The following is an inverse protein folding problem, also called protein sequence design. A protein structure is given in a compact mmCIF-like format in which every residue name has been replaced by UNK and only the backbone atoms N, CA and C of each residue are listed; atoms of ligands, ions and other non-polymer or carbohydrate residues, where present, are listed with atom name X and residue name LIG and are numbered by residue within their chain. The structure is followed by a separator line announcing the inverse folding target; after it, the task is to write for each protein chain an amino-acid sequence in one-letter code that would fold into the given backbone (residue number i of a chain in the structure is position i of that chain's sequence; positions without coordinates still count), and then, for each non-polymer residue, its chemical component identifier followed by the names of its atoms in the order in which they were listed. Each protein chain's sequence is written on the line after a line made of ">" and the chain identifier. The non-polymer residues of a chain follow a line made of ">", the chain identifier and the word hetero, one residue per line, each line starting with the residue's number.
data_IF_708938032185
#
_entry.id   IF_708938032185
#
_cell.length_a   1.000
_cell.length_b   1.000
_cell.length_c   1.000
_cell.angle_alpha   90.00
_cell.angle_beta   90.00
_cell.angle_gamma   90.00
#
_symmetry.space_group_name_H-M   'P 1'
#
loop_
_entity.id
_entity.type
_entity.pdbx_description
1 polymer ?
#
# COMPACT_ATOMS: atom_id res chain seq x y z
N UNK A 1 25.34 -9.04 4.90
CA UNK A 1 25.04 -8.20 4.95
C UNK A 1 25.68 -7.39 2.90
N UNK A 2 24.73 -6.81 2.25
CA UNK A 2 25.14 -5.93 1.08
C UNK A 2 26.13 -5.10 1.56
N UNK A 3 27.27 -5.51 1.82
CA UNK A 3 28.52 -4.41 2.39
C UNK A 3 28.53 -2.96 1.24
N UNK A 4 28.16 -2.91 0.08
CA UNK A 4 28.51 -1.93 -0.99
C UNK A 4 27.39 -0.82 -1.22
N UNK A 5 27.26 0.52 -1.09
CA UNK A 5 26.20 1.16 -1.35
C UNK A 5 25.49 0.70 -2.70
N UNK A 6 24.27 0.70 -3.30
CA UNK A 6 23.65 0.59 -4.36
C UNK A 6 23.74 1.79 -5.04
N UNK A 7 22.91 2.15 -6.36
CA UNK A 7 22.25 3.12 -6.98
C UNK A 7 21.00 2.50 -7.10
N UNK A 8 19.88 2.95 -6.34
CA UNK A 8 18.74 1.92 -7.25
C UNK A 8 17.79 3.05 -7.01
N UNK A 9 16.55 2.76 -7.93
CA UNK A 9 15.53 3.41 -8.84
C UNK A 9 14.52 2.78 -8.27
N UNK A 10 13.58 3.86 -7.38
CA UNK A 10 12.00 3.13 -7.24
C UNK A 10 11.39 3.59 -8.27
N UNK A 11 10.30 2.91 -8.60
CA UNK A 11 9.52 3.26 -9.42
C UNK A 11 7.81 3.01 -8.26
N UNK A 12 6.55 4.12 -9.09
CA UNK A 12 5.27 4.49 -7.80
C UNK A 12 4.90 5.50 -8.81
N UNK A 13 3.73 5.36 -7.91
CA UNK A 13 2.56 6.54 -8.18
C UNK A 13 2.04 8.05 -7.57
N UNK A 14 3.52 8.50 -6.94
CA UNK A 14 3.44 9.57 -6.34
C UNK A 14 2.64 11.00 -6.70
N UNK A 15 2.86 10.86 -7.91
CA UNK A 15 3.55 12.29 -8.89
C UNK A 15 1.40 11.40 -10.07
N UNK A 16 1.39 10.37 -10.10
CA UNK A 16 0.37 9.88 -10.57
C UNK A 16 -1.27 10.10 -9.80
N UNK A 17 -0.89 10.07 -8.41
CA UNK A 17 -2.27 9.95 -7.45
C UNK A 17 -1.70 11.11 -5.95
N UNK A 18 -1.26 12.02 -6.31
CA UNK A 18 -0.83 13.01 -5.00
C UNK A 18 -1.67 13.25 -3.61
N UNK A 19 -1.72 12.03 -3.40
CA UNK A 19 -2.80 11.72 -2.27
C UNK A 19 -1.98 11.04 -1.35
N UNK A 20 -2.47 11.30 0.07
CA UNK A 20 -1.55 10.83 1.38
C UNK A 20 -1.02 9.69 1.58
N UNK A 21 -2.05 8.35 1.07
CA UNK A 21 -1.92 7.21 1.38
C UNK A 21 -1.30 6.63 0.16
N UNK A 22 -1.36 6.87 -0.74
CA UNK A 22 -0.48 6.57 -2.05
C UNK A 22 1.16 7.07 -1.95
N UNK A 23 1.67 8.33 -1.66
CA UNK A 23 2.63 8.68 -1.03
C UNK A 23 3.52 7.81 -0.39
N UNK A 24 3.03 7.63 0.83
CA UNK A 24 3.78 6.53 1.78
C UNK A 24 3.25 4.89 1.18
N UNK A 25 2.77 4.86 0.47
CA UNK A 25 3.00 3.78 -0.19
C UNK A 25 4.19 3.21 -0.42
N UNK A 26 4.66 4.89 -1.55
CA UNK A 26 5.77 4.13 -2.06
C UNK A 26 7.14 5.07 -1.45
N UNK A 27 6.62 6.52 -1.03
CA UNK A 27 8.11 6.82 0.10
C UNK A 27 8.72 5.90 0.95
N UNK A 28 7.98 5.05 1.54
CA UNK A 28 8.60 4.34 2.54
C UNK A 28 9.76 2.87 2.05
N UNK A 29 9.72 2.81 0.53
CA UNK A 29 10.80 2.30 -0.11
C UNK A 29 11.91 3.37 -0.18
N UNK A 30 11.75 4.32 -1.05
CA UNK A 30 12.62 5.27 -0.92
C UNK A 30 13.39 5.78 -0.02
N UNK A 31 13.16 6.27 1.26
CA UNK A 31 13.17 6.76 2.55
C UNK A 31 13.87 5.95 2.94
N UNK A 32 13.22 4.29 3.37
CA UNK A 32 13.95 3.47 3.98
C UNK A 32 15.47 2.99 2.93
N UNK A 33 15.49 3.22 1.69
CA UNK A 33 16.55 2.36 1.26
C UNK A 33 17.70 3.52 1.54
N UNK A 34 17.23 4.66 1.32
CA UNK A 34 18.39 5.69 1.60
C UNK A 34 19.01 6.16 2.72
N UNK A 35 17.96 5.36 3.96
CA UNK A 35 18.35 5.54 5.45
C UNK A 35 19.10 4.57 5.54
N UNK A 36 19.49 3.49 4.82
CA UNK A 36 20.39 2.58 4.98
C UNK A 36 21.27 2.65 4.05
N UNK A 37 21.81 3.81 3.89
CA UNK A 37 22.77 4.65 2.75
C UNK A 37 23.02 4.19 1.31
N UNK A 38 21.80 3.68 0.66
CA UNK A 38 22.01 3.52 -0.47
C UNK A 38 21.90 4.55 -1.64
N UNK A 39 22.03 5.04 -2.48
CA UNK A 39 21.91 6.20 -3.59
C UNK A 39 20.78 5.83 -4.49
N UNK A 40 19.95 6.59 -3.77
CA UNK A 40 18.29 6.38 -4.19
C UNK A 40 17.71 7.27 -4.91
N UNK A 41 17.30 7.02 -6.29
CA UNK A 41 16.30 8.19 -6.87
C UNK A 41 14.65 7.16 -7.32
N UNK A 42 13.78 8.51 -7.17
CA UNK A 42 12.38 8.06 -7.66
C UNK A 42 12.03 8.42 -8.98
N UNK A 43 11.33 6.96 -10.01
CA UNK A 43 11.01 7.65 -11.26
C UNK A 43 9.74 6.97 -11.68
N UNK A 44 8.71 8.21 -12.09
CA UNK A 44 7.56 7.61 -12.65
C UNK A 44 7.25 7.74 -13.94
N UNK A 45 6.96 6.76 -14.14
CA UNK A 45 6.49 6.63 -15.93
C UNK A 45 5.86 5.82 -16.15
N UNK A 46 4.24 6.05 -15.78
CA UNK A 46 3.19 5.78 -15.46
C UNK A 46 2.16 5.24 -16.82
N UNK A 47 2.45 5.98 -17.79
CA UNK A 47 1.86 6.64 -19.07
C UNK A 47 0.40 6.93 -18.95
N UNK A 48 0.31 7.31 -17.81
CA UNK A 48 -1.24 7.62 -17.32
C UNK A 48 -1.45 8.87 -17.29
N UNK A 49 -2.45 9.62 -17.27
CA UNK A 49 -2.99 10.86 -17.25
C UNK A 49 -2.86 11.25 -15.81
N UNK A 50 -2.37 12.38 -14.87
CA UNK A 50 -2.80 12.36 -13.61
C UNK A 50 -3.74 12.80 -13.21
N UNK A 51 -3.95 12.13 -11.76
CA UNK A 51 -4.91 12.62 -10.98
C UNK A 51 -4.68 13.98 -10.59
N UNK A 52 -5.62 14.93 -10.28
CA UNK A 52 -5.73 16.24 -9.59
C UNK A 52 -6.81 16.17 -8.31
N UNK A 53 -6.24 16.12 -7.13
CA UNK A 53 -7.28 16.32 -6.08
C UNK A 53 -8.13 17.47 -5.90
N UNK A 54 -7.58 18.74 -6.30
CA UNK A 54 -8.22 20.01 -6.92
C UNK A 54 -9.30 20.02 -7.75
N UNK A 55 -8.78 19.28 -8.72
CA UNK A 55 -10.24 19.49 -9.92
C UNK A 55 -11.19 18.11 -9.30
N UNK A 56 -10.78 16.89 -8.77
CA UNK A 56 -11.29 15.90 -7.99
C UNK A 56 -11.59 14.88 -9.51
N UNK A 57 -10.27 14.62 -10.82
CA UNK A 57 -10.55 14.05 -11.31
C UNK A 57 -8.89 13.79 -11.99
N UNK A 58 -9.08 13.31 -13.06
CA UNK A 58 -7.74 12.96 -14.34
C UNK A 58 -7.92 14.43 -14.77
N UNK A 59 -6.83 14.92 -14.82
CA UNK A 59 -6.30 15.94 -15.09
C UNK A 59 -5.36 16.50 -16.72
N UNK A 60 -5.62 17.23 -18.07
CA UNK A 60 -4.95 17.35 -19.12
C UNK A 60 -3.22 18.50 -18.76
N UNK A 61 -3.49 18.45 -16.85
CA UNK A 61 -2.26 19.42 -16.89
C UNK A 61 -1.04 18.53 -16.03
N UNK A 62 -0.37 18.70 -15.65
CA UNK A 62 0.68 17.75 -14.68
C UNK A 62 1.33 19.09 -13.51
N UNK A 63 1.46 20.41 -13.53
CA UNK A 63 1.26 21.42 -12.89
C UNK A 63 2.05 21.13 -10.88
N UNK A 64 0.34 20.43 -10.51
CA UNK A 64 -0.10 20.32 -9.80
C UNK A 64 0.66 18.85 -9.04
N UNK A 65 0.76 17.95 -10.29
CA UNK A 65 1.42 16.81 -9.42
C UNK A 65 3.12 16.90 -9.30
N UNK A 66 3.56 17.63 -10.25
CA UNK A 66 5.15 17.63 -10.78
C UNK A 66 5.17 18.55 -9.00
N UNK A 67 4.64 19.65 -8.95
CA UNK A 67 5.16 20.46 -7.46
C UNK A 67 4.61 19.66 -6.38
N UNK A 68 3.72 18.84 -6.26
CA UNK A 68 3.32 17.98 -5.14
C UNK A 68 4.80 17.27 -5.13
N UNK A 69 5.44 15.88 -5.99
CA UNK A 69 6.16 15.09 -5.79
C UNK A 69 7.49 16.11 -5.28
N UNK A 70 7.76 17.10 -6.32
CA UNK A 70 9.17 18.15 -6.00
C UNK A 70 8.87 18.15 -4.28
N UNK A 71 8.33 19.06 -3.74
CA UNK A 71 7.84 19.13 -2.32
C UNK A 71 8.31 17.70 -1.72
N UNK A 72 7.61 16.56 -1.71
CA UNK A 72 7.59 15.52 -1.18
C UNK A 72 9.00 15.03 -1.13
N UNK A 73 9.87 14.96 -2.40
CA UNK A 73 11.14 14.66 -2.51
C UNK A 73 12.36 15.54 -1.85
N UNK A 74 11.48 17.25 -1.74
CA UNK A 74 12.89 18.05 -0.95
C UNK A 74 13.05 17.82 0.11
N UNK A 75 11.66 17.72 0.90
CA UNK A 75 11.43 17.28 1.89
C UNK A 75 11.99 16.11 2.48
N UNK A 76 12.27 15.27 1.94
CA UNK A 76 13.43 13.70 2.63
C UNK A 76 14.75 14.17 1.88
N UNK A 77 15.09 15.19 1.70
CA UNK A 77 16.71 15.47 1.47
C UNK A 77 16.96 15.24 -0.07
N UNK A 78 16.09 14.82 -1.31
CA UNK A 78 16.26 14.15 -2.23
C UNK A 78 15.76 15.23 -3.51
N UNK A 79 15.40 16.07 -3.31
CA UNK A 79 14.98 17.38 -4.06
C UNK A 79 15.89 16.79 -5.70
N UNK A 80 16.55 16.65 -5.83
CA UNK A 80 17.60 16.25 -6.99
C UNK A 80 17.89 14.80 -7.56
N UNK A 81 16.49 14.61 -6.94
CA UNK A 81 16.94 12.27 -7.59
C UNK A 81 15.24 12.02 -7.72
N UNK A 82 14.49 12.78 -7.94
CA UNK A 82 13.68 12.06 -8.63
C UNK A 82 13.49 12.61 -10.21
N UNK A 83 12.70 11.69 -11.56
CA UNK A 83 12.06 11.79 -12.51
C UNK A 83 10.76 11.50 -12.73
N UNK A 84 9.94 12.43 -13.42
CA UNK A 84 8.28 12.52 -13.81
C UNK A 84 8.44 12.47 -15.20
N UNK A 85 7.63 11.27 -15.95
CA UNK A 85 7.31 11.72 -17.63
C UNK A 85 5.69 11.68 -17.65
N UNK A 86 5.42 12.59 -17.48
CA UNK A 86 3.96 13.31 -18.32
C UNK A 86 3.88 12.68 -19.77
N UNK A 87 2.65 11.92 -19.51
CA UNK A 87 2.06 11.29 -20.70
C UNK A 87 2.33 11.91 -21.99
N UNK A 88 1.17 13.27 -22.03
CA UNK A 88 1.69 14.51 -23.24
C UNK A 88 2.29 14.60 -23.72
N UNK A 89 3.24 14.30 -25.15
CA UNK A 89 4.24 14.98 -25.31
C UNK A 89 5.22 13.81 -24.65
N UNK A 90 5.31 12.89 -23.96
CA UNK A 90 6.27 12.33 -23.45
C UNK A 90 7.43 13.22 -22.55
N UNK A 91 6.51 14.49 -22.20
CA UNK A 91 7.54 15.46 -21.67
C UNK A 91 7.86 14.94 -19.98
N UNK A 92 9.47 15.21 -19.49
CA UNK A 92 10.09 14.94 -18.31
C UNK A 92 10.04 16.07 -17.12
N UNK A 93 9.96 15.52 -16.08
CA UNK A 93 10.33 16.75 -14.97
C UNK A 93 11.15 16.24 -14.18
N UNK A 94 12.17 17.09 -13.66
CA UNK A 94 13.04 16.50 -12.45
C UNK A 94 14.30 16.47 -13.26
N UNK A 95 14.78 14.99 -13.30
CA UNK A 95 16.42 14.79 -13.47
C UNK A 95 16.40 15.52 -15.04
N UNK A 96 17.79 15.86 -15.41
CA UNK A 96 17.99 16.08 -16.79
C UNK A 96 17.76 15.07 -17.80
N UNK A 97 18.08 15.04 -18.83
CA UNK A 97 18.04 13.79 -20.04
C UNK A 97 19.11 13.32 -19.69
N UNK A 98 20.31 13.69 -20.11
CA UNK A 98 21.75 13.12 -19.62
C UNK A 98 22.05 12.50 -18.48
N UNK A 99 21.51 12.95 -17.35
CA UNK A 99 21.39 12.41 -15.92
C UNK A 99 20.62 11.45 -15.77
N UNK A 100 19.47 11.36 -16.34
CA UNK A 100 18.18 10.59 -16.34
C UNK A 100 18.81 9.11 -16.91
N UNK A 101 19.68 9.53 -18.16
CA UNK A 101 20.04 8.40 -18.72
C UNK A 101 21.28 7.24 -18.35
N UNK A 102 22.30 8.33 -17.69
CA UNK A 102 22.96 8.14 -16.84
C UNK A 102 23.01 7.08 -15.61
N UNK A 103 21.64 7.75 -14.88
CA UNK A 103 21.11 6.96 -14.05
C UNK A 103 20.36 5.54 -14.41
N UNK A 104 19.75 5.02 -15.25
CA UNK A 104 19.34 4.01 -16.27
C UNK A 104 20.43 3.21 -16.12
N UNK A 105 21.66 3.60 -16.94
CA UNK A 105 22.56 3.28 -17.42
C UNK A 105 23.87 2.65 -16.20
N UNK A 106 23.45 3.20 -15.15
CA UNK A 106 24.14 2.96 -13.84
C UNK A 106 23.73 2.53 -12.92
N UNK A 107 22.43 2.26 -12.50
CA UNK A 107 21.58 1.73 -11.75
C UNK A 107 22.00 -0.12 -11.34
N UNK A 108 22.31 -0.31 -9.97
CA UNK A 108 21.99 -1.57 -10.17
C UNK A 108 21.12 -1.96 -9.83
N UNK A 109 20.28 -1.56 -9.69
CA UNK A 109 18.60 -2.10 -9.03
C UNK A 109 17.70 -0.97 -9.21
N UNK A 110 16.11 -2.09 -10.12
CA UNK A 110 15.11 -0.81 -10.17
C UNK A 110 14.07 -1.86 -9.49
N UNK A 111 13.36 -1.35 -8.94
CA UNK A 111 12.14 -1.64 -8.12
C UNK A 111 10.69 -1.32 -8.30
N UNK A 112 10.07 -1.83 -9.43
CA UNK A 112 9.20 -1.63 -10.28
C UNK A 112 8.06 -1.93 -9.20
N UNK A 113 7.27 -1.00 -8.18
CA UNK A 113 7.07 -1.42 -7.03
C UNK A 113 4.88 -1.30 -7.75
N UNK A 114 4.27 -1.86 -7.45
CA UNK A 114 2.63 -2.14 -8.14
C UNK A 114 2.91 -1.97 -9.96
N UNK A 115 3.53 -2.70 -10.91
CA UNK A 115 3.69 -2.60 -11.90
C UNK A 115 3.54 -0.87 -12.56
N UNK A 116 4.07 0.43 -11.87
CA UNK A 116 3.64 1.29 -12.18
C UNK A 116 4.43 2.07 -13.27
N UNK A 117 5.42 1.11 -14.24
CA UNK A 117 5.75 1.66 -14.96
C UNK A 117 5.62 0.88 -16.42
N UNK A 118 5.43 1.76 -17.25
CA UNK A 118 4.41 1.45 -19.02
C UNK A 118 5.60 0.18 -19.69
N UNK A 119 6.67 1.61 -19.67
CA UNK A 119 7.52 0.55 -21.12
C UNK A 119 8.75 0.35 -20.64
N UNK A 120 9.08 -1.01 -20.04
CA UNK A 120 9.69 -1.73 -19.51
C UNK A 120 11.39 -2.13 -20.09
N UNK A 121 10.94 -1.97 -21.32
CA UNK A 121 11.80 -2.00 -22.30
C UNK A 121 12.99 -1.04 -22.34
N UNK A 122 12.37 0.34 -22.20
CA UNK A 122 13.57 1.18 -21.84
C UNK A 122 14.14 1.45 -20.65
N UNK A 123 14.06 0.40 -19.53
CA UNK A 123 14.62 0.77 -18.39
C UNK A 123 15.79 -0.83 -18.39
N UNK A 124 15.93 -1.66 -19.68
CA UNK A 124 16.41 -3.32 -19.54
C UNK A 124 18.43 -2.46 -19.81
N UNK A 125 18.31 -1.42 -19.06
CA UNK A 125 20.20 -1.10 -19.13
C UNK A 125 20.18 -1.17 -17.34
N UNK A 126 19.32 -1.15 -16.54
CA UNK A 126 19.41 -1.10 -14.92
C UNK A 126 19.84 -2.90 -15.26
N UNK A 127 21.05 -2.95 -14.82
CA UNK A 127 21.32 -4.65 -14.08
C UNK A 127 20.77 -4.91 -13.20
N UNK A 128 19.64 -5.15 -12.50
CA UNK A 128 18.22 -5.90 -12.09
C UNK A 128 17.28 -5.08 -11.79
N UNK A 129 16.19 -5.84 -12.58
CA UNK A 129 14.51 -5.56 -12.38
C UNK A 129 13.84 -6.31 -11.40
N UNK A 130 13.28 -5.57 -10.17
CA UNK A 130 12.54 -6.32 -9.65
C UNK A 130 11.11 -5.84 -9.47
N UNK A 131 10.19 -6.97 -9.57
CA UNK A 131 8.98 -6.65 -9.56
C UNK A 131 8.45 -6.51 -8.27
N UNK A 132 7.16 -5.71 -7.58
CA UNK A 132 6.84 -5.93 -6.23
C UNK A 132 5.00 -5.98 -6.52
N UNK A 133 4.62 -7.38 -6.56
CA UNK A 133 3.42 -7.24 -6.43
C UNK A 133 2.74 -6.84 -5.17
N UNK A 134 1.37 -5.97 -4.94
CA UNK A 134 0.93 -4.90 -4.07
C UNK A 134 -0.78 -5.89 -4.04
N UNK A 135 -1.12 -6.67 -4.84
CA UNK A 135 -1.99 -6.61 -5.32
C UNK A 135 -2.05 -8.62 -5.23
N UNK A 136 -2.04 -9.44 -4.45
CA UNK A 136 -1.85 -10.80 -4.54
C UNK A 136 -3.16 -11.14 -4.52
N UNK A 137 -3.02 -12.26 -5.39
CA UNK A 137 -4.31 -13.69 -6.08
C UNK A 137 -4.83 -12.31 -7.49
N UNK A 138 -4.88 -11.27 -7.43
CA UNK A 138 -5.45 -10.52 -8.44
C UNK A 138 -4.33 -10.69 -9.43
N UNK A 139 -3.22 -10.08 -9.46
CA UNK A 139 -1.89 -10.56 -9.84
C UNK A 139 -1.61 -11.83 -10.50
N UNK A 140 -1.79 -12.80 -10.05
CA UNK A 140 -1.76 -14.05 -9.72
C UNK A 140 -3.01 -15.02 -11.09
N UNK A 141 -4.35 -14.32 -10.43
CA UNK A 141 -5.04 -15.06 -11.56
C UNK A 141 -5.21 -14.41 -13.10
N UNK A 142 -4.68 -12.88 -13.06
CA UNK A 142 -4.74 -12.46 -14.42
C UNK A 142 -3.22 -13.44 -15.11
N UNK A 143 -2.38 -13.26 -14.28
CA UNK A 143 -1.02 -14.54 -15.09
C UNK A 143 -1.68 -15.88 -15.68
N UNK A 144 -2.51 -16.38 -14.51
CA UNK A 144 -3.29 -18.08 -14.82
C UNK A 144 -4.30 -17.74 -15.90
N UNK A 145 -4.78 -17.21 -16.48
CA UNK A 145 -5.54 -16.34 -17.82
C UNK A 145 -4.95 -16.13 -18.43
N UNK A 146 -3.80 -15.88 -18.50
CA UNK A 146 -3.49 -15.78 -19.93
C UNK A 146 -2.91 -14.63 -20.53
N UNK A 147 -3.20 -13.22 -19.93
CA UNK A 147 -3.01 -11.92 -20.06
C UNK A 147 -2.00 -11.45 -20.83
N UNK A 148 -1.50 -11.52 -22.08
CA UNK A 148 -0.37 -11.19 -23.21
C UNK A 148 0.37 -10.49 -22.19
N UNK A 149 -0.44 -9.40 -22.55
CA UNK A 149 0.39 -7.78 -22.06
C UNK A 149 0.98 -7.54 -20.87
N UNK A 150 0.01 -8.05 -19.81
CA UNK A 150 0.73 -8.27 -18.09
C UNK A 150 1.64 -9.48 -18.17
N UNK A 151 1.44 -10.70 -18.41
CA UNK A 151 2.57 -11.65 -18.85
C UNK A 151 3.75 -11.06 -19.06
N UNK A 152 3.95 -10.51 -20.69
CA UNK A 152 5.05 -10.32 -21.22
C UNK A 152 5.79 -8.90 -20.20
N UNK A 153 5.05 -7.87 -19.69
CA UNK A 153 5.47 -6.65 -18.78
C UNK A 153 6.20 -7.57 -17.35
N UNK A 154 5.45 -8.66 -17.04
CA UNK A 154 6.24 -9.86 -15.23
C UNK A 154 7.49 -10.40 -16.01
N UNK A 155 7.22 -11.26 -17.40
CA UNK A 155 8.51 -11.77 -17.62
C UNK A 155 9.73 -10.99 -17.75
N UNK A 156 9.71 -9.14 -17.81
CA UNK A 156 10.69 -8.58 -18.35
C UNK A 156 11.49 -8.41 -16.75
N UNK A 157 10.99 -9.09 -15.48
CA UNK A 157 11.92 -8.28 -14.46
C UNK A 157 12.70 -9.91 -14.21
N UNK A 158 13.88 -9.80 -13.33
CA UNK A 158 14.80 -10.34 -12.86
C UNK A 158 14.42 -11.35 -12.04
N UNK A 159 13.40 -10.62 -10.73
CA UNK A 159 12.98 -11.32 -9.33
C UNK A 159 11.47 -10.72 -9.51
N UNK A 160 10.84 -11.55 -8.77
CA UNK A 160 9.36 -11.40 -8.29
C UNK A 160 9.33 -11.32 -6.73
N UNK A 161 8.60 -10.26 -6.13
CA UNK A 161 8.29 -10.55 -4.67
C UNK A 161 6.90 -10.17 -4.69
N UNK A 162 6.27 -10.64 -4.04
CA UNK A 162 4.43 -10.52 -3.50
C UNK A 162 4.06 -9.92 -2.23
N UNK A 163 3.40 -8.96 -1.72
CA UNK A 163 2.63 -9.05 -0.52
C UNK A 163 1.76 -10.28 -0.01
N UNK A 164 1.62 -11.42 -1.12
CA UNK A 164 1.24 -12.58 -0.77
C UNK A 164 1.89 -13.30 0.07
N UNK A 165 1.80 -13.67 1.44
CA UNK A 165 3.12 -14.55 2.25
C UNK A 165 2.64 -15.81 2.02
N UNK A 166 1.69 -16.01 1.52
CA UNK A 166 0.86 -17.47 1.51
C UNK A 166 0.97 -18.25 0.16
N UNK A 167 0.74 -17.19 -1.17
CA UNK A 167 1.09 -17.34 -2.76
C UNK A 167 1.61 -18.50 -2.93
N UNK A 168 2.85 -19.02 -2.13
CA UNK A 168 3.32 -20.64 -2.67
C UNK A 168 2.33 -21.96 -1.98
N UNK A 169 1.34 -21.49 -1.48
CA UNK A 169 0.49 -22.51 -0.94
C UNK A 169 -1.07 -22.77 -1.60
N UNK A 170 -1.32 -21.31 -1.69
CA UNK A 170 -2.80 -21.19 -2.07
C UNK A 170 -2.94 -20.47 -3.16
N UNK A 171 -2.18 -19.63 -4.27
CA UNK A 171 -2.31 -18.82 -5.15
C UNK A 171 -2.10 -19.70 -6.28
N UNK A 172 -2.92 -19.20 -7.53
CA UNK A 172 -2.65 -20.19 -8.87
C UNK A 172 -0.92 -20.41 -9.17
N UNK A 173 -0.62 -21.04 -10.10
CA UNK A 173 0.29 -20.93 -10.76
C UNK A 173 0.43 -20.37 -11.73
N UNK A 174 1.63 -19.24 -12.07
CA UNK A 174 1.80 -18.84 -12.42
C UNK A 174 2.59 -18.72 -13.83
N UNK A 175 3.87 -19.94 -13.23
CA UNK A 175 5.06 -20.42 -14.15
C UNK A 175 6.56 -19.31 -13.31
N UNK A 176 5.92 -17.96 -12.32
CA UNK A 176 7.02 -17.34 -11.62
C UNK A 176 7.24 -17.70 -10.08
N UNK A 177 8.50 -17.49 -9.50
CA UNK A 177 8.83 -17.59 -8.27
C UNK A 177 8.20 -16.53 -7.32
N UNK A 178 7.32 -16.75 -6.75
CA UNK A 178 7.03 -15.40 -6.09
C UNK A 178 8.07 -15.46 -4.16
N UNK A 179 8.82 -14.48 -4.07
CA UNK A 179 9.57 -14.56 -3.06
C UNK A 179 8.34 -13.45 -2.13
N UNK A 180 7.68 -13.88 -0.39
CA UNK A 180 7.13 -13.34 0.41
C UNK A 180 7.71 -12.01 0.56
N UNK A 181 7.07 -10.88 0.80
CA UNK A 181 7.23 -9.72 1.37
C UNK A 181 6.01 -8.89 1.57
N UNK A 182 6.82 -8.24 2.73
CA UNK A 182 5.99 -7.74 3.51
C UNK A 182 5.89 -6.12 3.21
N UNK A 183 5.34 -4.85 3.49
CA UNK A 183 4.99 -3.81 3.38
C UNK A 183 6.18 -3.14 4.09
N UNK A 184 7.52 -2.42 3.79
CA UNK A 184 8.54 -1.57 4.50
C UNK A 184 7.69 -0.52 5.16
N UNK A 185 7.52 -0.33 6.23
CA UNK A 185 7.50 0.47 7.27
C UNK A 185 8.28 1.48 7.71
N UNK A 186 9.04 2.61 7.51
CA UNK A 186 9.90 3.72 8.09
C UNK A 186 9.47 4.03 9.76
N UNK A 187 9.65 3.44 10.21
CA UNK A 187 9.02 3.13 11.98
C UNK A 187 8.92 4.78 12.60
N UNK A 188 10.31 5.32 12.45
CA UNK A 188 10.52 6.30 13.02
C UNK A 188 9.69 7.94 12.37
N UNK A 189 9.18 7.60 11.13
CA UNK A 189 7.86 8.72 10.67
C UNK A 189 6.71 8.69 11.26
N UNK A 190 6.45 7.24 11.91
CA UNK A 190 4.94 6.89 12.74
C UNK A 190 5.28 7.08 14.00
N UNK A 191 6.45 7.76 14.76
CA UNK A 191 6.34 8.18 16.22
C UNK A 191 5.54 9.35 16.59
N UNK A 192 4.55 8.96 17.67
CA UNK A 192 3.68 9.96 17.64
C UNK A 192 3.60 10.38 19.48
N UNK A 193 3.52 11.00 19.78
CA UNK A 193 3.41 11.39 21.46
C UNK A 193 1.86 12.16 21.69
N UNK A 194 0.90 12.56 20.67
CA UNK A 194 -0.32 12.62 20.16
C UNK A 194 -1.58 11.19 20.87
N UNK A 195 -2.11 12.14 22.32
CA UNK A 195 -2.86 11.63 22.26
C UNK A 195 -3.91 10.93 21.44
N UNK A 196 -4.67 9.36 21.23
CA UNK A 196 -5.89 9.33 20.20
C UNK A 196 -6.58 9.84 20.61
N UNK A 197 -7.95 9.75 19.74
CA UNK A 197 -9.35 10.07 19.87
C UNK A 197 -9.93 9.11 20.16
N UNK A 198 -11.05 8.57 20.49
CA UNK A 198 -11.45 7.93 20.98
C UNK A 198 -12.39 6.99 19.92
N UNK A 199 -11.73 6.67 19.13
CA UNK A 199 -12.60 6.17 17.48
C UNK A 199 -11.36 5.35 16.83
N UNK A 200 -11.95 4.35 16.39
CA UNK A 200 -11.85 3.27 15.39
C UNK A 200 -11.74 3.70 14.28
N UNK A 201 -11.09 3.81 13.13
CA UNK A 201 -10.94 4.80 12.30
C UNK A 201 -10.45 3.58 10.33
N UNK A 202 -10.56 4.09 9.94
CA UNK A 202 -9.91 3.77 8.51
C UNK A 202 -10.18 4.42 7.06
N UNK A 203 -9.00 3.99 6.52
CA UNK A 203 -9.56 5.03 5.08
C UNK A 203 -9.47 4.44 3.87
N UNK A 204 -10.38 4.02 2.44
CA UNK A 204 -10.16 2.99 1.90
C UNK A 204 -11.31 3.45 0.78
N UNK A 205 -10.75 2.76 -0.33
CA UNK A 205 -12.04 2.76 -0.99
C UNK A 205 -12.97 1.54 -1.24
N UNK A 206 -14.53 1.86 -1.43
CA UNK A 206 -15.35 0.88 -1.95
C UNK A 206 -15.03 0.01 -3.03
N UNK A 207 -15.08 -0.29 -4.02
CA UNK A 207 -14.64 -0.28 -5.06
C UNK A 207 -13.12 0.22 -5.63
N UNK A 208 -12.42 -0.42 -6.14
CA UNK A 208 -11.07 0.22 -6.86
C UNK A 208 -11.07 -0.21 -8.26
N UNK A 209 -11.29 -1.39 -8.88
CA UNK A 209 -11.69 -2.05 -10.18
C UNK A 209 -13.14 -3.45 -10.24
N UNK A 210 -12.99 -4.09 -11.07
CA UNK A 210 -14.42 -5.03 -11.51
C UNK A 210 -13.59 -6.37 -11.09
N UNK A 211 -14.52 -7.33 -10.24
CA UNK A 211 -14.57 -8.54 -9.99
C UNK A 211 -13.57 -9.38 -11.00
N UNK A 212 -12.70 -10.02 -10.47
CA UNK A 212 -12.21 -11.18 -12.03
C UNK A 212 -12.78 -12.77 -11.57
N UNK A 213 -13.00 -13.28 -12.36
CA UNK A 213 -13.37 -14.82 -12.23
C UNK A 213 -12.58 -15.46 -12.86
N UNK A 214 -12.22 -16.55 -11.88
CA UNK A 214 -11.14 -17.74 -12.41
C UNK A 214 -11.75 -19.24 -11.50
N UNK A 215 -11.81 -20.49 -12.33
CA UNK A 215 -12.21 -21.31 -12.02
C UNK A 215 -13.59 -21.50 -11.51
N UNK A 216 -14.39 -20.89 -11.97
CA UNK A 216 -15.88 -20.49 -11.38
C UNK A 216 -15.61 -19.88 -10.21
N UNK A 217 -15.18 -19.40 -9.34
CA UNK A 217 -14.92 -18.07 -8.06
C UNK A 217 -15.07 -17.30 -8.55
N UNK A 218 -15.40 -15.99 -7.49
CA UNK A 218 -15.36 -14.82 -8.01
C UNK A 218 -14.52 -14.00 -6.93
N UNK A 219 -13.80 -13.29 -7.23
CA UNK A 219 -12.67 -12.82 -6.49
C UNK A 219 -12.95 -11.20 -6.90
N UNK A 220 -13.55 -10.74 -5.46
CA UNK A 220 -14.23 -9.07 -5.49
C UNK A 220 -13.14 -8.20 -4.80
N UNK A 221 -14.48 -6.81 -4.18
CA UNK A 221 -13.50 -5.63 -4.03
C UNK A 221 -14.12 -5.53 -2.56
N UNK A 222 -13.60 -4.64 -1.88
CA UNK A 222 -14.13 -4.64 -0.25
C UNK A 222 -16.15 -4.07 -0.10
N UNK A 223 -16.43 -3.76 -0.88
CA UNK A 223 -18.22 -3.98 -1.23
C UNK A 223 -18.89 -4.89 -0.95
N UNK A 224 -17.87 -6.39 -1.27
CA UNK A 224 -18.50 -7.68 -0.99
C UNK A 224 -18.47 -7.99 0.13
N UNK A 225 -17.14 -7.76 0.69
CA UNK A 225 -17.16 -8.35 2.00
C UNK A 225 -17.62 -7.61 3.10
N UNK A 226 -17.97 -5.90 2.97
CA UNK A 226 -18.24 -4.59 3.98
C UNK A 226 -19.56 -5.26 4.39
N UNK A 227 -20.72 -5.55 3.52
CA UNK A 227 -22.26 -5.93 3.52
C UNK A 227 -22.20 -6.90 4.79
N UNK A 228 -21.31 -7.73 5.35
CA UNK A 228 -21.63 -8.51 5.73
C UNK A 228 -21.66 -7.99 7.77
N UNK A 229 -20.95 -7.12 8.02
CA UNK A 229 -20.47 -6.27 8.78
C UNK A 229 -21.31 -4.87 8.74
N UNK A 230 -21.84 -4.34 7.86
CA UNK A 230 -22.98 -3.29 8.11
C UNK A 230 -23.81 -2.72 9.32
N UNK A 231 -23.56 -3.76 10.08
CA UNK A 231 -24.38 -3.28 11.65
C UNK A 231 -23.84 -3.47 12.73
N UNK A 232 -22.33 -3.17 12.32
CA UNK A 232 -20.98 -3.60 13.25
C UNK A 232 -21.23 -2.55 14.31
N UNK A 233 -21.59 -0.96 14.00
CA UNK A 233 -21.63 -0.04 15.07
C UNK A 233 -22.42 0.04 15.35
N UNK A 234 -23.60 -0.87 15.36
CA UNK A 234 -24.59 -1.28 16.89
C UNK A 234 -24.28 -2.62 17.37
N UNK A 235 -23.55 -3.08 16.94
CA UNK A 235 -22.97 -4.38 18.41
C UNK A 235 -21.80 -3.80 18.92
N UNK A 236 -21.40 -2.76 18.60
CA UNK A 236 -20.60 -2.16 19.56
C UNK A 236 -20.86 -0.74 19.77
N UNK A 237 -21.81 -0.50 20.28
CA UNK A 237 -21.90 0.97 20.60
C UNK A 237 -21.57 0.82 22.49
N UNK A 238 -20.99 1.93 22.70
CA UNK A 238 -21.04 3.17 22.39
C UNK A 238 -19.52 3.77 21.50
N UNK A 239 -18.80 2.72 20.74
CA UNK A 239 -17.95 2.88 20.29
C UNK A 239 -18.15 3.31 19.25
N UNK A 240 -17.70 4.28 18.78
CA UNK A 240 -17.27 5.22 17.13
C UNK A 240 -16.29 4.75 16.40
N UNK A 241 -17.04 4.12 15.10
CA UNK A 241 -16.84 3.73 13.57
C UNK A 241 -16.77 4.34 12.76
N UNK A 242 -15.31 5.05 12.39
CA UNK A 242 -15.00 6.24 11.64
C UNK A 242 -14.64 5.81 10.48
N UNK A 243 -15.18 6.16 8.88
CA UNK A 243 -14.56 5.77 7.55
C UNK A 243 -13.81 6.89 6.41
N UNK A 244 -12.47 7.08 6.85
CA UNK A 244 -12.63 7.70 5.41
C UNK A 244 -12.74 7.15 4.28
N UNK A 245 -13.66 7.08 3.09
CA UNK A 245 -14.21 6.19 2.47
C UNK A 245 -14.18 7.29 1.19
N UNK A 246 -13.40 6.63 0.13
CA UNK A 246 -13.90 7.67 -1.51
C UNK A 246 -15.28 6.61 -2.01
N UNK A 247 -15.50 7.87 -2.92
CA UNK A 247 -17.14 7.58 -3.84
C UNK A 247 -16.86 6.06 -4.76
N UNK A 248 -15.71 5.45 -4.62
CA UNK A 248 -16.20 4.41 -5.32
C UNK A 248 -15.77 4.14 -6.93
N UNK A 249 -15.32 3.03 -7.54
CA UNK A 249 -14.57 3.33 -9.12
C UNK A 249 -16.02 2.61 -9.82
N UNK A 250 -15.65 1.09 -9.39
CA UNK A 250 -16.91 0.50 -10.10
C UNK A 250 -18.49 0.45 -9.77
N UNK A 251 -18.37 0.47 -8.20
CA UNK A 251 -19.88 0.71 -7.69
C UNK A 251 -19.94 2.07 -6.66
N UNK A 252 -20.80 2.65 -6.70
CA UNK A 252 -20.76 3.93 -5.48
C UNK A 252 -20.81 3.19 -3.98
N UNK A 253 -20.62 3.96 -3.20
CA UNK A 253 -20.60 3.57 -1.21
C UNK A 253 -22.10 3.94 -1.41
N UNK A 254 -22.67 3.37 -0.90
CA UNK A 254 -23.93 3.60 -0.43
C UNK A 254 -23.96 4.17 1.04
N UNK A 255 -23.55 5.49 1.32
CA UNK A 255 -23.31 6.28 2.04
C UNK A 255 -24.36 6.60 3.22
N UNK A 256 -25.78 7.11 2.53
CA UNK A 256 -26.74 7.25 3.21
C UNK A 256 -27.24 5.87 4.26
N UNK A 257 -26.90 4.71 3.33
CA UNK A 257 -26.76 3.27 4.31
C UNK A 257 -26.42 3.27 5.14
N UNK A 258 -24.94 3.59 5.11
CA UNK A 258 -23.70 3.67 5.79
C UNK A 258 -24.22 4.43 7.25
N UNK A 259 -24.51 5.66 7.29
CA UNK A 259 -24.61 6.70 7.69
C UNK A 259 -26.08 5.95 9.07
N UNK A 260 -27.10 5.52 8.38
CA UNK A 260 -28.07 5.12 8.91
C UNK A 260 -27.96 3.92 9.62
N UNK A 261 -27.05 3.40 9.20
CA UNK A 261 -26.61 2.25 10.12
C UNK A 261 -25.66 2.19 11.40
N UNK A 262 -24.97 3.60 11.30
CA UNK A 262 -24.11 4.32 12.44
C UNK A 262 -22.59 4.54 12.13
N UNK A 263 -22.61 3.85 11.19
CA UNK A 263 -21.27 4.22 10.59
C UNK A 263 -21.12 5.82 10.46
N UNK A 264 -19.67 6.51 11.01
CA UNK A 264 -19.40 7.76 10.68
C UNK A 264 -18.51 7.73 9.68
N UNK A 265 -18.89 8.50 7.87
CA UNK A 265 -18.49 8.43 7.17
C UNK A 265 -17.69 10.41 7.44
N UNK A 266 -16.73 10.09 6.83
CA UNK A 266 -15.94 11.68 6.41
C UNK A 266 -15.07 11.11 4.99
N UNK A 267 -15.19 12.82 4.31
CA UNK A 267 -14.19 12.95 3.16
C UNK A 267 -12.92 12.44 3.11
N UNK A 268 -12.26 11.23 2.42
CA UNK A 268 -10.91 11.41 2.63
C UNK A 268 -9.95 12.48 2.17
N UNK A 269 -10.95 13.37 0.93
CA UNK A 269 -9.90 14.54 0.38
C UNK A 269 -9.81 16.18 1.47
N UNK A 270 -10.51 15.44 2.82
CA UNK A 270 -10.50 16.71 3.91
C UNK A 270 -9.97 16.19 4.91
N UNK A 271 -10.13 14.73 5.58
CA UNK A 271 -9.14 14.49 6.21
C UNK A 271 -8.02 13.79 6.45
N UNK A 272 -7.51 13.23 5.16
CA UNK A 272 -5.67 12.90 4.97
C UNK A 272 -5.57 12.76 3.46
N UNK A 273 -5.48 14.68 2.98
CA UNK A 273 -5.45 14.75 1.71
C UNK A 273 -3.88 14.63 0.85
N UNK A 274 -3.07 14.89 2.10
CA UNK A 274 -1.82 15.02 1.74
C UNK A 274 -0.71 13.97 2.72
N UNK A 275 0.41 13.65 2.41
CA UNK A 275 1.35 13.05 3.53
C UNK A 275 1.00 13.54 4.79
N UNK A 276 0.98 14.37 5.54
CA UNK A 276 1.32 14.87 7.13
C UNK A 276 -0.26 14.57 7.45
N UNK A 277 -1.58 15.27 6.97
CA UNK A 277 -2.59 14.76 7.39
C UNK A 277 -3.08 13.55 7.33
N UNK A 278 -2.38 12.64 6.69
CA UNK A 278 -2.76 11.06 6.77
C UNK A 278 -2.65 10.26 7.41
N UNK A 279 -1.15 10.91 7.82
CA UNK A 279 -0.55 10.11 8.89
C UNK A 279 -0.74 11.00 10.35
N UNK A 280 -1.29 12.08 10.48
CA UNK A 280 -1.86 12.78 11.60
C UNK A 280 -3.25 11.94 11.97
N UNK A 281 -4.06 11.72 10.60
CA UNK A 281 -5.22 10.93 11.16
C UNK A 281 -5.20 9.62 11.61
N UNK A 282 -4.16 8.66 10.91
CA UNK A 282 -3.72 7.58 11.78
C UNK A 282 -3.21 7.62 13.18
N UNK A 283 -2.16 8.71 13.05
CA UNK A 283 -2.18 8.84 14.74
C UNK A 283 -3.01 9.52 15.68
N UNK A 284 -3.99 10.01 15.44
CA UNK A 284 -5.27 10.24 16.37
C UNK A 284 -6.13 9.76 16.37
N UNK A 285 -5.97 8.48 15.61
CA UNK A 285 -6.91 7.18 15.96
C UNK A 285 -6.90 6.38 16.96
N UNK A 286 -7.81 5.70 17.68
CA UNK A 286 -7.44 4.47 18.51
C UNK A 286 -6.60 3.46 18.06
N UNK A 287 -7.69 3.06 16.93
CA UNK A 287 -7.18 2.04 16.58
C UNK A 287 -8.03 1.53 14.99
N UNK A 288 -7.60 0.90 13.86
CA UNK A 288 -7.52 0.63 13.08
C UNK A 288 -8.95 -0.69 13.14
N UNK A 289 -10.19 -0.60 12.51
CA UNK A 289 -10.82 -1.70 11.65
C UNK A 289 -11.21 -1.54 10.66
N UNK A 290 -11.17 -2.39 10.01
CA UNK A 290 -11.15 -2.65 8.30
C UNK A 290 -11.42 -4.16 8.01
N UNK A 291 -12.15 -4.38 6.59
CA UNK A 291 -12.34 -5.38 5.86
C UNK A 291 -11.31 -4.88 4.48
N UNK A 292 -10.47 -6.55 4.00
CA UNK A 292 -9.99 -6.62 2.70
C UNK A 292 -10.71 -7.01 1.60
N UNK A 293 -9.99 -6.49 0.49
CA UNK A 293 -10.92 -7.38 -0.80
C UNK A 293 -11.13 -8.54 -0.66
N UNK A 294 -12.17 -8.96 -0.98
CA UNK A 294 -13.06 -10.26 -0.97
C UNK A 294 -11.80 -11.22 -1.60
N UNK A 295 -11.33 -10.73 -2.73
CA UNK A 295 -10.07 -11.87 -3.70
C UNK A 295 -9.03 -11.74 -2.67
N UNK A 296 -8.23 -10.99 -1.33
CA UNK A 296 -7.87 -11.72 -0.65
C UNK A 296 -8.43 -12.70 0.59
N UNK A 297 -9.45 -12.41 0.82
CA UNK A 297 -10.10 -13.45 1.47
C UNK A 297 -10.33 -15.00 0.99
N UNK A 298 -11.00 -14.85 0.15
CA UNK A 298 -11.29 -15.65 -1.00
C UNK A 298 -9.99 -16.89 -1.35
N UNK A 299 -8.72 -16.31 -1.43
CA UNK A 299 -7.89 -16.38 -2.21
C UNK A 299 -6.95 -17.15 -0.66
N UNK A 300 -6.72 -16.56 -0.07
CA UNK A 300 -6.07 -16.93 2.11
C UNK A 300 -4.43 -16.73 1.86
N UNK A 301 -4.36 -15.63 0.39
CA UNK A 301 -3.04 -15.06 0.04
C UNK A 301 -1.99 -14.72 1.07
N UNK A 302 -2.73 -14.65 2.27
CA UNK A 302 -1.54 -13.79 3.17
C UNK A 302 -1.29 -12.43 3.49
N UNK A 303 -1.78 -12.14 2.83
CA UNK A 303 -1.78 -10.39 2.43
C UNK A 303 -1.90 -9.70 3.43
N UNK A 304 -1.12 -8.59 3.81
CA UNK A 304 -1.61 -7.54 5.31
C UNK A 304 -1.33 -6.17 4.44
N UNK A 305 -2.67 -5.22 5.04
CA UNK A 305 -2.59 -3.48 4.73
C UNK A 305 -1.31 -3.14 5.20
N UNK A 306 -0.49 -2.17 4.07
CA UNK A 306 0.43 -1.86 4.25
C UNK A 306 -0.46 -0.29 5.23
N UNK A 307 -1.26 0.12 4.66
CA UNK A 307 -2.19 0.76 5.77
C UNK A 307 -2.34 0.37 7.34
N UNK A 308 -2.80 -0.67 7.50
CA UNK A 308 -2.51 -1.66 8.67
C UNK A 308 -1.17 -1.61 9.45
N UNK A 309 -0.02 -1.19 8.77
CA UNK A 309 1.11 -1.51 9.63
C UNK A 309 2.18 -0.07 10.12
N UNK A 310 1.23 0.82 9.08
CA UNK A 310 1.19 2.20 9.27
C UNK A 310 0.40 2.79 10.89
N UNK A 311 -0.99 2.46 11.33
CA UNK A 311 -1.34 1.93 12.58
C UNK A 311 -0.30 1.67 13.19
N UNK A 312 0.02 0.06 13.27
CA UNK A 312 1.13 -0.61 14.35
C UNK A 312 1.96 0.13 14.12
N UNK A 313 2.61 0.85 13.24
CA UNK A 313 3.92 1.84 13.86
C UNK A 313 3.73 2.79 14.30
N UNK A 314 2.73 3.52 14.47
CA UNK A 314 2.23 4.70 15.05
C UNK A 314 1.76 4.52 16.70
N UNK A 315 2.07 3.05 16.93
CA UNK A 315 1.31 1.96 18.34
C UNK A 315 -0.13 2.28 18.57
N UNK A 316 -0.80 1.77 17.26
CA UNK A 316 -2.48 1.83 17.17
C UNK A 316 -2.92 0.60 16.79
N UNK A 317 -3.41 -0.38 17.51
CA UNK A 317 -4.01 -1.40 17.33
C UNK A 317 -4.85 -1.35 16.34
N UNK A 318 -4.70 -3.26 15.58
CA UNK A 318 -5.73 -2.97 14.21
C UNK A 318 -6.66 -4.32 14.47
N UNK A 319 -8.09 -4.25 13.96
CA UNK A 319 -9.30 -5.48 13.94
C UNK A 319 -9.05 -5.32 12.21
N UNK A 320 -8.49 -6.38 12.12
CA UNK A 320 -8.39 -6.42 10.48
C UNK A 320 -8.97 -8.06 9.98
N UNK A 321 -9.85 -7.89 8.77
CA UNK A 321 -10.05 -9.36 8.55
C UNK A 321 -8.93 -10.22 8.36
N UNK A 322 -9.09 -12.08 8.06
CA UNK A 322 -7.89 -12.47 7.97
C UNK A 322 -8.02 -12.90 6.48
N UNK A 323 -6.53 -12.87 6.40
CA UNK A 323 -6.38 -13.05 4.50
C UNK A 323 -5.73 -14.49 4.45
N UNK A 324 -5.05 -15.08 5.62
CA UNK A 324 -4.45 -16.35 5.77
C UNK A 324 -3.25 -15.33 6.34
N UNK A 325 -2.48 -14.33 6.81
CA UNK A 325 -1.64 -13.67 7.23
C UNK A 325 -1.29 -14.27 8.62
N UNK A 326 -2.52 -14.62 9.39
CA UNK A 326 -2.56 -15.35 10.85
C UNK A 326 -1.71 -16.45 11.06
N UNK A 327 -0.91 -16.90 9.74
CA UNK A 327 -0.53 -18.07 9.81
C UNK A 327 1.38 -17.83 9.65
N UNK A 328 1.32 -16.44 9.66
CA UNK A 328 2.87 -15.99 9.22
C UNK A 328 3.49 -15.12 10.18
N UNK A 329 2.10 -14.22 10.82
CA UNK A 329 2.26 -12.66 11.68
C UNK A 329 1.56 -12.94 12.83
N UNK A 330 2.04 -12.78 13.88
CA UNK A 330 1.23 -12.99 15.29
C UNK A 330 0.18 -12.36 15.63
N UNK A 331 -0.94 -13.32 15.89
CA UNK A 331 -2.50 -11.99 16.29
C UNK A 331 -2.65 -12.82 17.40
N UNK A 332 -3.79 -12.05 18.09
CA UNK A 332 -4.39 -11.71 19.21
C UNK A 332 -4.13 -10.59 20.62
N UNK A 333 -2.65 -9.86 20.10
CA UNK A 333 -2.78 -8.47 20.71
C UNK A 333 -1.78 -7.60 19.51
N UNK A 334 -2.55 -6.43 19.67
CA UNK A 334 -1.99 -5.25 18.60
C UNK A 334 -2.55 -5.54 17.17
N UNK A 335 -2.28 -7.09 16.79
CA UNK A 335 -3.18 -7.37 15.72
C UNK A 335 -4.43 -8.28 15.97
N UNK A 336 -5.69 -8.03 16.11
CA UNK A 336 -6.85 -8.88 15.83
C UNK A 336 -7.39 -9.31 14.57
N UNK A 337 -8.04 -10.57 14.56
CA UNK A 337 -8.50 -10.94 13.87
C UNK A 337 -10.36 -11.37 13.38
N UNK A 338 -10.35 -11.30 12.71
CA UNK A 338 -12.21 -11.56 12.50
C UNK A 338 -12.47 -12.45 11.30
N UNK A 339 -13.55 -13.07 11.09
CA UNK A 339 -14.02 -13.67 9.79
C UNK A 339 -15.36 -13.57 10.02
N UNK A 340 -16.30 -13.23 11.11
CA UNK A 340 -17.55 -12.87 11.15
C UNK A 340 -17.81 -11.69 12.36
N UNK A 341 -19.22 -11.08 11.99
CA UNK A 341 -19.67 -9.77 12.78
C UNK A 341 -19.32 -10.00 14.40
N UNK A 342 -19.45 -11.21 14.65
CA UNK A 342 -19.23 -11.30 16.10
C UNK A 342 -17.66 -10.94 16.60
N UNK A 343 -17.05 -12.25 15.82
CA UNK A 343 -15.61 -11.72 15.94
C UNK A 343 -15.20 -10.43 15.90
N UNK A 344 -15.64 -9.73 14.95
CA UNK A 344 -15.10 -8.15 15.10
C UNK A 344 -15.73 -7.69 15.87
N UNK A 345 -16.61 -7.68 16.54
CA UNK A 345 -17.29 -7.06 17.40
C UNK A 345 -16.43 -7.09 19.19
N UNK A 346 -16.20 -8.46 18.79
CA UNK A 346 -15.62 -9.05 20.30
C UNK A 346 -14.39 -8.24 20.06
N UNK A 347 -13.46 -8.55 18.95
CA UNK A 347 -11.95 -8.33 18.95
C UNK A 347 -12.22 -6.24 19.37
N UNK A 348 -13.13 -5.50 18.99
CA UNK A 348 -13.04 -3.95 19.19
C UNK A 348 -13.61 -3.91 20.49
N UNK A 349 -14.16 -5.03 21.22
CA UNK A 349 -13.85 -4.67 22.26
C UNK A 349 -12.62 -4.86 23.68
N UNK A 350 -12.15 -6.14 23.22
CA UNK A 350 -11.14 -6.23 23.77
C UNK A 350 -10.25 -5.01 23.61
N UNK A 351 -10.13 -4.86 22.12
CA UNK A 351 -9.10 -3.39 22.30
C UNK A 351 -9.21 -2.56 22.76
N UNK A 352 -10.64 -2.37 23.82
CA UNK A 352 -11.14 -0.95 24.37
C UNK A 352 -10.74 -1.24 26.01
N UNK A 353 -11.27 -2.37 26.04
CA UNK A 353 -10.68 -3.19 27.41
C UNK A 353 -9.66 -3.13 27.97
N UNK A 354 -8.29 -3.22 27.08
CA UNK A 354 -7.24 -3.86 27.52
C UNK A 354 -6.06 -2.86 26.32
N UNK A 355 -6.60 -1.32 25.83
CA UNK A 355 -6.41 -0.41 24.95
C UNK A 355 -4.34 -0.66 25.09
N UNK A 356 -3.87 -0.31 26.32
CA UNK A 356 -2.32 0.14 26.66
C UNK A 356 -1.77 -1.52 26.02
N UNK A 357 -2.29 -2.76 26.84
CA UNK A 357 -1.41 -3.86 26.54
C UNK A 357 -1.28 -3.87 24.58
N UNK A 358 -2.71 -3.26 23.99
CA UNK A 358 -2.26 -3.68 22.58
C UNK A 358 -1.81 -2.59 22.14
N UNK A 359 -1.62 -1.16 22.42
CA UNK A 359 -1.24 -0.31 21.59
C UNK A 359 0.60 -0.54 22.06
N UNK A 360 0.97 -1.37 22.80
CA UNK A 360 2.30 -1.44 23.00
C UNK A 360 2.38 -2.53 22.17
N UNK A 361 1.73 -3.75 22.11
CA UNK A 361 1.88 -5.03 21.22
C UNK A 361 2.13 -4.48 19.71
N UNK A 362 1.09 -3.50 19.62
CA UNK A 362 1.33 -3.06 18.04
C UNK A 362 2.49 -2.35 17.51
N UNK A 363 2.87 -1.41 18.30
CA UNK A 363 4.47 -1.03 18.10
C UNK A 363 5.60 -1.88 18.31
N UNK A 364 5.75 -3.35 18.50
CA UNK A 364 6.56 -3.88 18.64
C UNK A 364 6.18 -4.64 17.53
N UNK A 365 4.94 -5.04 17.17
CA UNK A 365 4.84 -5.80 15.94
C UNK A 365 5.34 -4.73 14.71
N UNK A 366 4.76 -3.90 14.70
CA UNK A 366 5.45 -3.28 13.55
C UNK A 366 7.34 -2.83 13.37
N UNK A 367 8.14 -2.87 14.62
CA UNK A 367 9.06 -3.35 14.59
C UNK A 367 9.68 -5.05 14.01
N UNK A 368 9.11 -5.70 14.46
CA UNK A 368 9.45 -6.60 14.52
C UNK A 368 9.06 -7.11 13.40
N UNK A 369 7.94 -7.07 12.49
CA UNK A 369 7.65 -7.35 10.72
C UNK A 369 7.70 -6.60 9.71
N UNK A 370 7.49 -5.48 10.04
CA UNK A 370 7.38 -4.47 9.11
C UNK A 370 8.51 -3.30 9.07
N UNK A 371 9.60 -2.79 10.11
CA UNK A 371 10.26 -1.97 9.85
C UNK A 371 11.47 -2.10 8.53
N UNK A 372 11.72 -0.86 7.95
CA UNK A 372 11.87 -0.83 6.34
C UNK A 372 13.60 -1.33 6.37
N UNK A 373 14.01 -1.03 7.25
CA UNK A 373 15.60 -1.91 7.46
C UNK A 373 15.20 -3.26 7.21
N UNK A 374 14.91 -4.14 8.45
CA UNK A 374 14.21 -5.21 8.08
C UNK A 374 13.97 -5.97 6.42
N UNK A 375 12.81 -5.18 6.05
CA UNK A 375 11.68 -5.49 4.87
C UNK A 375 12.69 -5.04 3.75
N UNK A 376 13.31 -4.14 3.55
CA UNK A 376 13.88 -4.06 2.28
C UNK A 376 15.65 -4.73 2.61
N UNK A 377 16.04 -4.57 3.61
CA UNK A 377 17.31 -5.73 3.37
C UNK A 377 17.12 -6.95 2.97
N UNK A 378 15.82 -7.50 3.26
CA UNK A 378 15.78 -8.47 2.70
C UNK A 378 15.22 -8.60 0.98
N UNK A 379 14.75 -7.79 0.98
CA UNK A 379 14.22 -7.81 -0.90
C UNK A 379 16.17 -7.58 -1.65
N UNK A 380 16.83 -6.70 -0.79
CA UNK A 380 18.38 -6.51 -1.43
C UNK A 380 18.69 -7.81 -1.49
N UNK A 381 19.13 -8.47 -0.52
CA UNK A 381 19.55 -9.53 -0.46
C UNK A 381 19.14 -10.84 -1.84
N UNK A 382 17.65 -10.79 -1.55
CA UNK A 382 16.78 -11.52 -2.79
C UNK A 382 17.33 -11.56 -4.10
N UNK A 383 17.09 -9.82 -4.41
CA UNK A 383 17.35 -9.15 -5.52
C UNK A 383 18.91 -8.82 -6.03
N UNK A 384 20.09 -8.82 -5.42
CA UNK A 384 21.15 -8.96 -5.70
C UNK A 384 21.89 -10.54 -6.02
N UNK A 385 21.29 -11.46 -5.43
CA UNK A 385 21.80 -13.03 -5.25
C UNK A 385 22.83 -13.03 -4.23
#
# INVERSE_FOLDING_TARGET
>A
MVNSKLRIIVSGLIAQYPLGGVTWDYLQYVVGLSRLGHDVYYLEDTGLWPYNPREGGISEGCAYNVAYLSAIMSRFGLGDRWAYRFPHKSQWFGLPEQEREMLIATADLLINVSSSLQNLAEYRKVKRLVYVDTDPVFTQIKLAKGQADFRKQVDMHDVCFSYGECLSETGPETGHRWYPMRKPTVLSEWESSLAPRDVFTTVMNWTSYKNITYKGKSYGQKDVEFMQYIDLPGMVAPVVLEMAIGSGKTRRTPQDLLIHKGWKIVDPLRVCPDLDSYREYIQLSKAEWTVAKNGYVEGQSGWFSGRSACYLAAGRPVVVQDTGFASVIPVGEGILTFKTPDEAADAIKEVVDNYGRHAERARALAGEYFDSDKVLGMLLRKAMG
#
